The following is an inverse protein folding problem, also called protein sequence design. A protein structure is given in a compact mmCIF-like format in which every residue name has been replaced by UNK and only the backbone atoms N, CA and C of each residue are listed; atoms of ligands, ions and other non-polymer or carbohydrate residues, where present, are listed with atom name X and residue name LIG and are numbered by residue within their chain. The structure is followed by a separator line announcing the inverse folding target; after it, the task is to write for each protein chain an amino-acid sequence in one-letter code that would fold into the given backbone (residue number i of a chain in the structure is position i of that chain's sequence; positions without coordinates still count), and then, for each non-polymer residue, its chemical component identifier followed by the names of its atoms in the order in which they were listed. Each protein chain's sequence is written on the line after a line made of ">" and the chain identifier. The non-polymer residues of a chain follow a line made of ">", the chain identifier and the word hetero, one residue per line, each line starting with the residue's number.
data_IF_769004031098
#
_entry.id   IF_769004031098
#
_cell.length_a   1.000
_cell.length_b   1.000
_cell.length_c   1.000
_cell.angle_alpha   90.00
_cell.angle_beta   90.00
_cell.angle_gamma   90.00
#
_symmetry.space_group_name_H-M   'P 1'
#
loop_
_entity.id
_entity.type
_entity.pdbx_description
1 polymer ?
#
# COMPACT_ATOMS: atom_id res chain seq x y z
N UNK A 1 -1.42 -0.21 27.01
CA UNK A 1 -1.39 0.52 25.87
C UNK A 1 -0.59 1.90 25.64
N UNK A 2 0.67 1.30 25.01
CA UNK A 2 2.00 2.93 24.90
C UNK A 2 0.96 4.01 24.18
N UNK A 3 1.33 4.92 25.05
CA UNK A 3 0.79 6.23 24.73
C UNK A 3 1.16 6.71 23.60
N UNK A 4 1.25 6.09 22.47
CA UNK A 4 1.63 6.76 21.08
C UNK A 4 0.64 6.58 20.56
N UNK A 5 0.39 8.67 19.61
CA UNK A 5 -0.98 8.60 19.11
C UNK A 5 -0.70 7.68 18.29
N UNK A 6 -2.18 6.69 17.86
CA UNK A 6 -2.47 6.36 16.33
C UNK A 6 -2.44 7.22 14.95
N UNK A 7 -1.90 7.07 14.00
CA UNK A 7 -1.60 7.49 13.02
C UNK A 7 -3.37 7.64 12.36
N UNK A 8 -3.97 9.02 12.28
CA UNK A 8 -5.22 9.39 11.63
C UNK A 8 -5.04 9.53 9.74
N UNK A 9 -5.22 9.15 8.85
CA UNK A 9 -5.22 9.78 7.74
C UNK A 9 -6.06 9.25 6.83
N UNK A 10 -6.67 10.58 6.35
CA UNK A 10 -8.10 11.01 5.66
C UNK A 10 -7.62 11.38 4.33
N UNK A 11 -8.14 10.95 3.16
CA UNK A 11 -7.83 11.26 2.26
C UNK A 11 -9.42 11.64 1.18
N UNK A 12 -9.47 12.87 0.97
CA UNK A 12 -11.03 13.63 0.10
C UNK A 12 -10.78 13.82 -0.74
N UNK A 13 -11.29 13.82 -1.76
CA UNK A 13 -11.18 14.79 -3.08
C UNK A 13 -12.43 16.23 -3.38
N UNK A 14 -11.38 17.17 -3.35
CA UNK A 14 -11.81 18.21 -3.31
C UNK A 14 -11.46 19.71 -3.91
N UNK A 15 -11.71 20.47 -4.48
CA UNK A 15 -11.40 21.72 -5.26
C UNK A 15 -10.68 21.05 -6.86
N UNK A 16 -11.15 19.75 -7.29
CA UNK A 16 -10.32 19.07 -8.68
C UNK A 16 -8.87 18.43 -7.99
N UNK A 17 -8.82 17.86 -6.45
CA UNK A 17 -7.50 17.59 -6.27
C UNK A 17 -7.79 16.55 -5.12
N UNK A 18 -7.19 15.53 -4.57
CA UNK A 18 -7.17 14.92 -3.55
C UNK A 18 -6.26 15.70 -2.85
N UNK A 19 -6.81 15.88 -1.17
CA UNK A 19 -6.46 16.15 -0.03
C UNK A 19 -6.11 15.09 1.05
N UNK A 20 -4.77 14.63 1.77
CA UNK A 20 -4.86 14.37 2.53
C UNK A 20 -4.35 14.61 3.77
N UNK A 21 -5.13 14.44 4.81
CA UNK A 21 -5.23 15.01 6.31
C UNK A 21 -4.90 14.07 7.08
N UNK A 22 -3.82 14.33 7.91
CA UNK A 22 -3.33 13.38 8.82
C UNK A 22 -3.17 13.92 10.18
N UNK A 23 -3.85 13.54 10.95
CA UNK A 23 -3.71 13.47 12.39
C UNK A 23 -4.54 14.88 12.59
N UNK A 24 -5.27 15.16 11.86
CA UNK A 24 -5.83 16.65 11.69
C UNK A 24 -5.35 17.93 11.79
N UNK A 25 -4.59 17.86 11.29
CA UNK A 25 -3.15 18.87 11.08
C UNK A 25 -2.45 19.12 9.78
N UNK A 26 -1.86 18.02 9.61
CA UNK A 26 -1.13 18.24 8.02
C UNK A 26 -2.15 18.03 7.08
N UNK A 27 -2.52 18.64 6.14
CA UNK A 27 -3.23 18.57 4.76
C UNK A 27 -1.67 19.14 3.76
N UNK A 28 -1.44 17.77 2.94
CA UNK A 28 -1.02 17.53 1.49
C UNK A 28 -1.72 17.18 0.75
N UNK A 29 -1.54 18.04 -0.34
CA UNK A 29 -1.55 17.63 -1.96
C UNK A 29 -1.55 16.78 -3.07
N UNK A 30 -2.12 15.44 -3.38
CA UNK A 30 -1.37 15.13 -4.03
C UNK A 30 -1.35 15.35 -5.55
N UNK A 31 -0.53 15.34 -6.48
CA UNK A 31 -0.19 15.73 -7.58
C UNK A 31 -0.37 15.23 -8.86
N UNK A 32 -0.74 13.69 -8.11
CA UNK A 32 -1.04 12.47 -8.99
C UNK A 32 -2.35 12.05 -9.21
N UNK A 33 -3.22 11.62 -10.05
CA UNK A 33 -3.75 10.48 -10.15
C UNK A 33 -4.05 9.01 -8.80
N UNK A 34 -5.24 8.72 -8.11
CA UNK A 34 -4.94 7.56 -7.13
C UNK A 34 -5.40 5.87 -7.77
N UNK A 35 -5.04 5.81 -8.49
CA UNK A 35 -5.40 4.68 -9.74
C UNK A 35 -5.23 3.35 -9.44
N UNK A 36 -4.30 3.22 -8.44
CA UNK A 36 -4.45 1.63 -7.55
C UNK A 36 -3.99 1.76 -5.93
N UNK A 37 -4.49 1.13 -4.99
CA UNK A 37 -4.81 1.56 -3.80
C UNK A 37 -3.91 0.04 -3.21
N UNK A 38 -3.26 0.18 -2.35
CA UNK A 38 -2.46 -0.71 -1.44
C UNK A 38 -3.26 -2.13 -1.16
N UNK A 39 -4.48 -1.71 -0.84
CA UNK A 39 -5.49 -2.65 -0.52
C UNK A 39 -5.90 -3.71 -1.60
N UNK A 40 -5.26 -3.04 -2.90
CA UNK A 40 -5.30 -4.20 -4.30
C UNK A 40 -4.67 -5.01 -4.39
N UNK A 41 -3.42 -5.51 -3.67
CA UNK A 41 -2.58 -5.67 -3.70
C UNK A 41 -3.07 -7.42 -2.98
N UNK A 42 -4.06 -7.34 -2.22
CA UNK A 42 -4.55 -8.43 -1.87
C UNK A 42 -5.83 -9.08 -2.72
N UNK A 43 -5.95 -8.23 -3.70
CA UNK A 43 -6.97 -9.63 -4.45
C UNK A 43 -6.77 -9.47 -5.87
N UNK A 44 -5.80 -8.45 -6.81
CA UNK A 44 -6.03 -7.99 -8.01
C UNK A 44 -4.18 -8.57 -8.16
N UNK A 45 -3.70 -9.10 -9.05
CA UNK A 45 -2.69 -9.03 -9.49
C UNK A 45 -2.07 -7.61 -10.41
N UNK A 46 -1.20 -6.38 -10.21
CA UNK A 46 -0.74 -5.61 -9.99
C UNK A 46 0.11 -5.45 -11.43
N UNK A 47 -0.74 -6.26 -12.54
CA UNK A 47 -0.08 -6.35 -14.06
C UNK A 47 0.15 -5.02 -14.63
N UNK A 48 1.37 -4.50 -14.91
CA UNK A 48 1.10 -2.75 -15.65
C UNK A 48 1.12 -2.28 -14.51
N UNK A 49 1.39 -2.21 -13.39
CA UNK A 49 1.45 -1.22 -12.07
C UNK A 49 2.40 -0.91 -11.73
N UNK A 50 3.43 0.10 -11.25
CA UNK A 50 4.47 0.73 -11.03
C UNK A 50 4.27 1.16 -9.78
N UNK A 51 3.35 1.58 -9.49
CA UNK A 51 2.59 2.67 -7.70
C UNK A 51 1.58 2.17 -7.19
N UNK A 52 1.57 2.41 -6.05
CA UNK A 52 0.10 2.19 -5.24
C UNK A 52 -0.29 3.02 -4.17
N UNK A 53 -1.00 3.85 -3.99
CA UNK A 53 -1.59 4.42 -3.32
C UNK A 53 -1.74 3.96 -1.37
N UNK A 54 -0.53 4.25 -0.64
CA UNK A 54 -1.02 3.88 0.97
C UNK A 54 -1.80 5.00 1.37
N UNK A 55 -2.99 4.12 1.90
CA UNK A 55 -4.16 4.57 2.58
C UNK A 55 -3.76 4.86 4.04
N UNK A 56 -2.89 4.28 4.47
CA UNK A 56 -2.51 4.26 5.65
C UNK A 56 -1.39 5.74 5.78
N UNK A 57 -0.73 5.39 4.90
CA UNK A 57 0.26 6.88 5.30
C UNK A 57 0.22 7.94 4.25
N UNK A 58 -1.17 8.04 3.01
CA UNK A 58 -1.35 8.67 2.87
C UNK A 58 -0.62 9.45 1.58
N UNK A 59 0.47 8.49 1.09
CA UNK A 59 1.40 8.56 -0.01
C UNK A 59 1.91 7.41 -1.12
N UNK A 60 2.19 7.82 -2.14
CA UNK A 60 2.49 6.24 -2.90
C UNK A 60 3.84 5.64 -2.48
N UNK A 61 3.48 4.16 -2.51
CA UNK A 61 4.16 3.01 -2.72
C UNK A 61 4.77 2.84 -4.40
N UNK A 62 6.37 2.19 -4.16
CA UNK A 62 6.37 1.86 -5.27
C UNK A 62 6.41 0.21 -5.65
N UNK A 63 5.96 -0.45 -6.55
CA UNK A 63 5.68 -1.53 -6.46
C UNK A 63 6.88 -2.00 -7.81
N UNK A 64 7.37 -2.99 -7.81
CA UNK A 64 8.72 -3.57 -8.69
C UNK A 64 7.86 -5.20 -9.19
N UNK A 65 7.86 -5.25 -10.53
CA UNK A 65 7.95 -6.78 -11.06
C UNK A 65 9.06 -7.58 -10.68
N UNK A 66 8.73 -8.58 -10.04
CA UNK A 66 10.14 -9.60 -9.87
C UNK A 66 9.70 -10.64 -10.79
N UNK A 67 8.94 -10.53 -12.13
CA UNK A 67 8.85 -11.81 -12.63
C UNK A 67 7.73 -12.86 -11.99
N UNK A 68 7.54 -13.83 -12.92
CA UNK A 68 6.99 -15.29 -12.43
C UNK A 68 5.61 -15.42 -11.82
N UNK A 69 4.71 -13.82 -11.61
CA UNK A 69 3.55 -13.77 -11.05
C UNK A 69 3.91 -12.86 -9.33
N UNK A 70 5.00 -12.82 -9.24
CA UNK A 70 5.85 -11.97 -8.20
C UNK A 70 5.78 -10.14 -7.89
N UNK A 71 5.68 -10.10 -6.95
CA UNK A 71 5.64 -8.28 -6.96
C UNK A 71 6.25 -8.10 -5.34
N UNK A 72 7.17 -7.01 -5.32
CA UNK A 72 7.90 -6.09 -4.08
C UNK A 72 6.84 -4.92 -4.28
N UNK A 73 6.76 -4.56 -3.11
CA UNK A 73 6.19 -3.31 -2.72
C UNK A 73 7.24 -2.85 -1.74
N UNK A 74 7.65 -1.26 -1.86
CA UNK A 74 8.40 -0.73 -1.32
C UNK A 74 8.17 1.01 -1.11
N UNK A 75 7.63 0.77 0.71
CA UNK A 75 7.53 1.96 1.08
C UNK A 75 8.22 3.07 1.32
N UNK A 76 8.14 4.24 1.90
CA UNK A 76 9.08 5.77 1.46
C UNK A 76 10.23 5.26 3.25
N UNK A 77 9.84 4.12 3.87
CA UNK A 77 10.57 3.77 4.67
C UNK A 77 11.88 2.79 4.60
N UNK A 78 11.48 2.38 3.41
CA UNK A 78 12.58 1.27 2.83
C UNK A 78 11.60 0.04 2.85
N UNK A 79 10.99 -0.14 3.98
CA UNK A 79 10.00 -1.54 4.10
C UNK A 79 9.57 -2.16 2.98
N UNK A 80 9.81 -3.42 2.76
CA UNK A 80 9.77 -4.32 1.91
C UNK A 80 8.45 -5.47 2.04
N UNK A 81 7.33 -5.66 1.10
CA UNK A 81 6.30 -6.72 1.13
C UNK A 81 6.41 -7.77 -0.42
N UNK A 82 6.42 -8.62 -0.15
CA UNK A 82 6.54 -9.12 -0.98
C UNK A 82 5.01 -9.96 -1.46
N UNK A 83 4.71 -10.23 -2.59
CA UNK A 83 3.14 -10.65 -2.86
C UNK A 83 3.52 -11.54 -4.11
N UNK A 84 2.88 -12.89 -3.66
CA UNK A 84 2.62 -14.01 -4.42
C UNK A 84 1.45 -14.36 -5.55
N UNK A 85 1.19 -14.15 -6.58
CA UNK A 85 -0.20 -14.49 -7.59
C UNK A 85 -0.03 -16.05 -8.41
N UNK A 86 -0.97 -16.46 -8.14
CA UNK A 86 -1.54 -17.67 -9.12
C UNK A 86 -2.40 -17.72 -9.57
N UNK A 87 -2.95 -17.37 -11.04
CA UNK A 87 -3.87 -17.25 -12.35
C UNK A 87 -4.10 -16.07 -11.84
N UNK A 88 -4.01 -15.01 -11.53
CA UNK A 88 -4.33 -13.75 -10.55
C UNK A 88 -4.70 -13.63 -9.52
N UNK A 89 -5.01 -14.25 -9.16
CA UNK A 89 -5.10 -14.47 -7.31
C UNK A 89 -4.10 -14.26 -6.64
N UNK A 90 -4.07 -13.44 -5.17
CA UNK A 90 -3.25 -13.84 -4.44
C UNK A 90 -3.01 -15.10 -3.71
N UNK A 91 -1.78 -15.51 -3.44
CA UNK A 91 -1.64 -16.75 -3.05
C UNK A 91 -0.65 -16.53 -1.55
N UNK A 92 0.33 -16.07 -1.41
CA UNK A 92 1.18 -15.70 -0.38
C UNK A 92 1.66 -14.26 -0.28
N UNK A 93 1.31 -13.48 0.21
CA UNK A 93 2.25 -12.19 0.84
C UNK A 93 2.86 -12.37 2.06
N UNK A 94 4.16 -11.82 1.88
CA UNK A 94 5.30 -11.76 2.93
C UNK A 94 5.27 -10.08 3.63
N UNK A 95 5.31 -10.24 4.42
CA UNK A 95 4.63 -8.27 5.34
C UNK A 95 5.60 -7.70 6.36
N UNK A 96 6.69 -6.72 6.37
CA UNK A 96 7.23 -6.54 6.48
C UNK A 96 6.48 -5.38 7.59
N UNK A 97 5.50 -5.92 9.16
CA UNK A 97 4.89 -4.36 9.48
C UNK A 97 5.54 -3.99 10.21
N UNK A 98 6.88 -3.76 10.58
CA UNK A 98 8.14 -3.38 11.31
C UNK A 98 8.40 -3.85 13.15
N UNK A 99 7.50 -4.43 13.32
CA UNK A 99 7.39 -4.85 14.81
C UNK A 99 7.59 -6.04 14.63
N UNK A 100 6.80 -6.71 13.76
CA UNK A 100 6.34 -8.35 13.53
C UNK A 100 6.38 -8.06 12.18
N UNK A 101 6.58 -9.64 11.50
CA UNK A 101 6.79 -9.47 10.15
C UNK A 101 6.02 -10.94 10.24
N UNK A 102 5.30 -11.07 9.09
CA UNK A 102 3.98 -11.93 8.99
C UNK A 102 4.08 -12.64 7.60
N UNK A 103 3.21 -13.88 7.69
CA UNK A 103 2.96 -14.05 6.50
C UNK A 103 1.66 -14.86 6.04
N UNK A 104 0.92 -14.15 4.92
CA UNK A 104 -0.60 -14.36 4.85
C UNK A 104 -0.59 -15.69 4.03
N UNK A 105 -1.39 -16.52 4.20
CA UNK A 105 -1.01 -17.73 3.10
C UNK A 105 -2.72 -17.71 2.75
N UNK A 106 -3.04 -17.86 1.39
CA UNK A 106 -4.91 -18.31 0.81
C UNK A 106 -4.36 -19.71 1.26
N UNK A 107 -5.73 -20.00 2.02
CA UNK A 107 -6.27 -21.77 1.80
C UNK A 107 -6.90 -21.87 0.68
N UNK A 108 -6.79 -23.13 0.16
CA UNK A 108 -7.51 -23.59 -0.96
C UNK A 108 -9.10 -23.61 -0.71
#
# INVERSE_FOLDING_TARGET
>A
VNKKPHTKTVTQWENNRYQVIKNDKNLSVLKDSIDYATILLYFKEPIGVDRCYSEQDGSFNTIISLGNHMYKKLNSKGKENVYYYKDGALKKAIIDGGLVDFEITAKD
#
